data_IF_348183560796
#
_entry.id   IF_348183560796
#
_cell.length_a   1.000
_cell.length_b   1.000
_cell.length_c   1.000
_cell.angle_alpha   90.00
_cell.angle_beta   90.00
_cell.angle_gamma   90.00
#
_symmetry.space_group_name_H-M   'P 1'
#
loop_
_entity.id
_entity.type
_entity.pdbx_description
1 polymer ?
#
# COMPACT_ATOMS: atom_id res chain seq x y z
N UNK A 1 15.72 -21.11 18.71
CA UNK A 1 15.18 -20.28 20.38
C UNK A 1 13.43 -20.42 20.19
N UNK A 2 13.11 -21.12 21.27
CA UNK A 2 11.77 -21.37 20.81
C UNK A 2 11.31 -19.91 22.22
N UNK A 3 10.71 -19.27 21.36
CA UNK A 3 10.39 -18.13 22.86
C UNK A 3 9.13 -18.20 23.04
N UNK A 4 8.54 -19.15 24.02
CA UNK A 4 7.05 -19.55 24.34
C UNK A 4 6.06 -18.23 23.69
N UNK A 5 4.98 -18.51 23.53
CA UNK A 5 4.28 -17.14 23.13
C UNK A 5 3.61 -16.90 24.37
N UNK A 6 4.04 -16.51 25.62
CA UNK A 6 3.74 -16.03 27.07
C UNK A 6 2.84 -15.24 26.30
N UNK A 7 1.60 -14.71 26.78
CA UNK A 7 0.57 -14.01 26.73
C UNK A 7 1.09 -12.54 26.30
N UNK A 8 0.86 -12.52 25.06
CA UNK A 8 0.76 -10.84 24.52
C UNK A 8 0.01 -10.29 25.05
N UNK A 9 0.12 -9.44 25.67
CA UNK A 9 -1.11 -8.70 26.24
C UNK A 9 -1.44 -7.70 25.11
N UNK A 10 -3.21 -7.55 25.38
CA UNK A 10 -3.99 -6.61 24.27
C UNK A 10 -2.82 -5.57 23.92
N UNK A 11 -2.59 -5.03 22.48
CA UNK A 11 -1.93 -4.12 21.88
C UNK A 11 -2.90 -3.12 22.88
N UNK A 12 -2.49 -2.57 23.28
CA UNK A 12 -3.08 -1.01 24.09
C UNK A 12 -2.89 0.31 22.94
N UNK A 13 -4.12 0.11 21.84
CA UNK A 13 -4.70 0.62 20.22
C UNK A 13 -4.11 1.92 20.23
N UNK A 14 -4.36 2.64 21.42
CA UNK A 14 -4.74 3.65 21.65
C UNK A 14 -3.14 4.52 22.26
N UNK A 15 -2.52 3.99 22.81
CA UNK A 15 -1.10 4.29 22.87
C UNK A 15 -0.17 4.29 21.87
N UNK A 16 -0.72 2.93 21.15
CA UNK A 16 0.39 2.92 19.70
C UNK A 16 -0.08 3.62 18.82
N UNK A 17 -1.19 4.07 18.41
CA UNK A 17 -2.08 5.39 17.43
C UNK A 17 -1.43 6.77 17.62
N UNK A 18 -1.41 6.82 19.26
CA UNK A 18 -0.87 8.25 19.53
C UNK A 18 0.61 8.08 19.83
N UNK A 19 1.75 7.12 19.43
CA UNK A 19 3.38 7.12 19.48
C UNK A 19 3.30 7.51 18.09
N UNK A 20 2.48 6.24 17.31
CA UNK A 20 2.59 6.14 15.75
C UNK A 20 2.66 7.84 15.19
N UNK A 21 1.06 8.04 15.49
CA UNK A 21 0.61 9.56 15.33
C UNK A 21 1.97 11.19 15.48
N UNK A 22 2.24 10.47 16.87
CA UNK A 22 3.18 11.98 17.14
C UNK A 22 4.44 11.59 16.30
N UNK A 23 5.27 10.39 16.30
CA UNK A 23 6.50 9.85 14.74
C UNK A 23 6.34 10.69 14.07
N UNK A 24 5.34 10.50 13.14
CA UNK A 24 4.40 10.55 11.33
C UNK A 24 4.35 12.54 11.61
N UNK A 25 3.73 13.00 12.45
CA UNK A 25 3.67 14.38 12.35
C UNK A 25 5.74 15.15 12.41
N UNK A 26 5.84 14.73 13.05
CA UNK A 26 7.28 14.75 13.80
C UNK A 26 8.28 14.56 12.56
N UNK A 27 7.77 13.93 11.67
CA UNK A 27 8.67 13.66 10.30
C UNK A 27 8.14 14.13 8.87
N UNK A 28 7.28 15.07 9.02
CA UNK A 28 6.97 15.58 7.93
C UNK A 28 8.58 16.28 7.32
N UNK A 29 8.64 15.85 5.94
CA UNK A 29 9.70 16.38 5.33
C UNK A 29 9.06 17.74 4.47
N UNK A 30 10.24 19.13 4.81
CA UNK A 30 10.12 20.18 3.96
C UNK A 30 8.65 20.70 4.62
N UNK A 31 7.76 20.47 5.55
CA UNK A 31 6.45 20.45 6.22
C UNK A 31 5.54 20.18 4.93
N UNK A 32 5.57 19.24 4.45
CA UNK A 32 4.53 19.12 3.28
C UNK A 32 4.53 17.30 3.14
N UNK A 33 5.67 16.93 2.86
CA UNK A 33 5.60 15.31 2.54
C UNK A 33 6.32 14.16 3.69
N UNK A 34 5.69 12.92 2.90
CA UNK A 34 6.14 11.83 3.73
C UNK A 34 6.88 11.10 2.43
N UNK A 35 7.99 11.25 1.65
CA UNK A 35 8.68 10.28 0.63
C UNK A 35 8.68 8.74 1.34
N UNK A 36 8.34 8.13 0.39
CA UNK A 36 9.05 6.63 0.49
C UNK A 36 10.10 6.83 -0.11
N UNK A 37 11.09 6.15 0.48
CA UNK A 37 12.63 5.52 0.51
C UNK A 37 12.91 4.66 -0.63
N UNK A 38 12.79 4.79 -1.75
CA UNK A 38 13.40 3.17 -2.41
C UNK A 38 14.63 2.79 -2.67
N UNK A 39 15.22 2.22 -3.09
CA UNK A 39 16.51 2.04 -3.96
C UNK A 39 16.77 2.51 -5.36
N UNK A 40 15.43 3.21 -5.73
CA UNK A 40 15.51 3.67 -7.23
C UNK A 40 15.72 5.27 -7.26
N UNK A 41 16.85 5.10 -8.19
CA UNK A 41 17.22 7.11 -8.14
C UNK A 41 16.51 7.58 -9.12
N UNK A 42 16.75 8.95 -9.94
CA UNK A 42 16.18 9.54 -10.97
C UNK A 42 17.29 10.46 -10.93
N UNK A 43 17.88 10.92 -12.46
CA UNK A 43 18.94 12.30 -12.33
C UNK A 43 18.19 13.36 -12.17
N UNK A 44 18.36 14.13 -11.33
CA UNK A 44 17.91 15.14 -11.32
C UNK A 44 19.06 16.49 -11.42
N UNK A 45 18.53 17.96 -10.55
CA UNK A 45 19.06 19.14 -11.11
C UNK A 45 20.93 19.08 -9.95
N UNK A 46 20.60 18.27 -9.03
CA UNK A 46 21.42 18.32 -7.94
C UNK A 46 22.07 17.16 -7.42
N UNK A 47 21.97 16.12 -9.05
CA UNK A 47 22.67 14.87 -8.87
C UNK A 47 21.56 13.40 -9.00
N UNK A 48 21.72 12.59 -8.25
CA UNK A 48 20.68 10.92 -8.12
C UNK A 48 19.76 11.97 -6.89
N UNK A 49 18.18 11.97 -7.06
CA UNK A 49 17.53 12.00 -6.24
C UNK A 49 16.35 11.00 -6.43
N UNK A 50 15.26 11.14 -5.19
CA UNK A 50 14.57 10.07 -5.17
C UNK A 50 13.26 10.33 -5.90
N UNK A 51 12.66 9.90 -6.73
CA UNK A 51 11.84 9.43 -7.97
C UNK A 51 9.89 10.86 -7.68
N UNK A 52 9.52 11.38 -7.85
CA UNK A 52 8.38 11.84 -7.67
C UNK A 52 7.36 11.02 -7.24
N UNK A 53 7.48 10.36 -7.96
CA UNK A 53 6.24 9.04 -7.60
C UNK A 53 6.81 8.43 -6.16
N UNK A 54 7.31 8.28 -5.58
CA UNK A 54 7.73 7.83 -4.50
C UNK A 54 7.08 9.13 -3.11
N UNK A 55 7.76 10.10 -3.62
CA UNK A 55 7.52 11.08 -2.59
C UNK A 55 5.57 11.40 -2.61
N UNK A 56 5.11 11.35 -4.14
CA UNK A 56 3.53 11.38 -4.34
C UNK A 56 2.81 10.37 -3.09
N UNK A 57 3.16 8.77 -3.83
CA UNK A 57 2.85 8.01 -3.24
C UNK A 57 2.81 7.72 -1.74
N UNK A 58 3.90 7.96 -1.20
CA UNK A 58 4.38 7.79 0.30
C UNK A 58 3.36 8.75 0.92
N UNK A 59 3.63 10.19 0.79
CA UNK A 59 2.68 11.07 1.06
C UNK A 59 1.17 10.75 1.41
N UNK A 60 0.43 10.02 0.53
CA UNK A 60 -0.78 9.94 0.19
C UNK A 60 -1.42 8.30 1.37
N UNK A 61 -0.51 7.68 1.24
CA UNK A 61 -0.37 6.46 2.08
C UNK A 61 -0.20 6.97 3.60
N UNK A 62 0.59 7.81 3.80
CA UNK A 62 1.29 8.58 5.55
C UNK A 62 -0.97 9.39 5.76
N UNK A 63 -1.45 10.41 4.85
CA UNK A 63 -1.81 11.33 4.51
C UNK A 63 -3.45 10.10 5.02
N UNK A 64 -3.80 9.08 4.19
CA UNK A 64 -4.46 8.27 4.67
C UNK A 64 -4.81 7.43 5.97
N UNK A 65 -3.33 7.11 6.37
CA UNK A 65 -3.25 6.73 7.96
C UNK A 65 -3.44 8.08 9.08
N UNK A 66 -3.05 8.98 8.94
CA UNK A 66 -3.78 9.92 9.95
C UNK A 66 -4.97 10.27 9.47
N UNK A 67 -5.89 10.16 8.56
CA UNK A 67 -6.98 10.36 8.63
C UNK A 67 -7.68 9.31 8.97
N UNK A 68 -7.70 8.52 9.32
CA UNK A 68 -8.24 7.17 10.55
C UNK A 68 -8.50 7.19 11.87
N UNK A 69 -7.64 8.00 12.54
CA UNK A 69 -7.37 8.42 13.74
C UNK A 69 -8.18 9.54 13.96
N UNK A 70 -9.12 9.52 15.59
CA UNK A 70 -10.05 10.15 16.19
C UNK A 70 -9.96 11.82 15.83
N UNK A 71 -10.56 12.64 15.41
CA UNK A 71 -10.93 14.05 14.80
C UNK A 71 -10.68 14.71 16.27
N UNK A 72 -10.64 14.06 17.47
CA UNK A 72 -10.68 14.64 18.76
C UNK A 72 -9.02 13.69 19.42
N UNK A 73 -8.99 14.85 20.75
CA UNK A 73 -7.43 14.29 21.32
C UNK A 73 -6.32 14.98 20.92
N UNK A 74 -5.06 14.34 21.17
CA UNK A 74 -3.94 15.07 21.68
C UNK A 74 -3.49 15.66 20.04
N UNK A 75 -2.70 16.70 19.74
CA UNK A 75 -2.16 16.95 18.63
C UNK A 75 -3.39 16.86 16.71
N UNK A 76 -4.59 16.75 17.34
CA UNK A 76 -5.51 16.62 16.37
C UNK A 76 -5.39 18.17 15.55
N UNK A 77 -5.06 18.74 15.61
CA UNK A 77 -5.26 20.32 15.62
C UNK A 77 -3.76 19.96 14.05
N UNK A 78 -2.39 19.54 15.10
CA UNK A 78 -1.21 19.50 14.34
C UNK A 78 -1.27 18.59 12.77
N UNK A 79 -2.42 17.53 13.43
CA UNK A 79 -2.40 16.54 12.25
C UNK A 79 -3.56 17.09 11.29
N UNK A 80 -4.18 17.61 11.22
CA UNK A 80 -4.88 18.64 10.51
C UNK A 80 -4.40 19.35 9.52
N UNK A 81 -3.51 20.25 10.55
CA UNK A 81 -2.64 21.08 9.25
C UNK A 81 -1.53 20.27 8.82
N UNK A 82 -0.96 19.11 9.26
CA UNK A 82 0.06 18.47 8.35
C UNK A 82 -0.69 17.96 7.28
N UNK A 83 -1.96 16.99 7.45
CA UNK A 83 -2.86 16.77 6.34
C UNK A 83 -2.81 17.79 5.26
N UNK A 84 -3.44 19.02 5.93
CA UNK A 84 -3.91 19.95 4.34
C UNK A 84 -2.44 20.62 3.78
N UNK A 85 -1.11 20.60 4.39
CA UNK A 85 0.01 20.96 3.88
C UNK A 85 0.38 19.85 3.05
N UNK A 86 0.10 18.15 3.16
CA UNK A 86 0.30 17.17 2.82
C UNK A 86 -0.23 17.08 1.25
N UNK A 87 -2.09 17.81 1.05
CA UNK A 87 -3.13 17.45 0.36
C UNK A 87 -2.25 18.76 -0.49
N UNK A 88 -2.10 19.65 -0.08
CA UNK A 88 -1.11 21.12 -1.12
C UNK A 88 -0.38 20.57 -1.86
N UNK A 89 0.79 19.57 -1.38
CA UNK A 89 2.14 19.23 -2.16
C UNK A 89 1.28 18.28 -2.88
N UNK A 90 0.35 16.96 -2.41
CA UNK A 90 -0.01 16.35 -3.38
C UNK A 90 -0.80 16.80 -4.91
N UNK A 91 -1.42 18.08 -4.64
CA UNK A 91 -2.09 18.94 -5.70
C UNK A 91 -1.41 19.65 -6.89
N UNK A 92 0.55 20.34 -6.13
CA UNK A 92 0.77 20.64 -6.88
C UNK A 92 1.93 19.99 -7.26
N UNK A 93 2.41 18.44 -7.03
CA UNK A 93 3.33 17.90 -7.15
C UNK A 93 2.52 17.01 -8.57
N UNK A 94 0.96 16.95 -9.07
CA UNK A 94 0.42 16.88 -10.69
C UNK A 94 1.00 17.71 -11.05
N UNK A 95 1.53 18.70 -11.25
CA UNK A 95 2.00 19.98 -11.87
C UNK A 95 3.49 19.55 -12.23
N UNK A 96 3.85 18.27 -11.47
CA UNK A 96 5.75 18.49 -11.61
C UNK A 96 6.59 17.74 -13.11
N UNK A 97 7.56 18.49 -13.69
CA UNK A 97 7.53 18.11 -14.78
C UNK A 97 8.24 16.82 -14.97
N UNK A 98 8.31 15.81 -14.47
CA UNK A 98 8.44 14.53 -14.11
C UNK A 98 7.30 13.52 -14.27
N UNK A 99 6.22 14.24 -13.84
CA UNK A 99 4.91 13.54 -13.66
C UNK A 99 4.09 13.46 -15.06
N UNK A 100 4.78 13.04 -15.70
CA UNK A 100 3.85 13.15 -17.12
C UNK A 100 3.24 11.83 -17.46
N UNK A 101 2.36 11.84 -18.30
CA UNK A 101 1.38 10.10 -19.01
C UNK A 101 2.15 9.87 -20.09
N UNK A 102 3.40 9.23 -19.32
CA UNK A 102 4.61 8.40 -20.58
C UNK A 102 5.20 7.20 -19.62
N UNK A 103 4.98 5.92 -20.58
CA UNK A 103 5.79 4.99 -19.76
C UNK A 103 7.02 4.68 -20.61
N UNK A 104 8.30 5.88 -20.22
CA UNK A 104 9.11 6.27 -20.82
C UNK A 104 10.64 4.87 -20.57
N UNK A 105 10.35 3.96 -19.41
CA UNK A 105 12.08 3.97 -19.14
C UNK A 105 11.73 1.88 -18.57
N UNK A 106 12.55 1.30 -18.34
CA UNK A 106 12.22 0.04 -17.65
C UNK A 106 11.81 -0.11 -16.25
N UNK A 107 11.65 0.79 -15.42
CA UNK A 107 11.16 1.27 -14.52
C UNK A 107 10.42 2.58 -14.33
N UNK A 108 9.51 2.83 -13.56
CA UNK A 108 8.33 4.13 -13.19
C UNK A 108 7.78 3.77 -12.11
N UNK A 109 8.03 4.53 -11.55
CA UNK A 109 7.12 4.59 -9.78
C UNK A 109 6.00 6.05 -9.82
N UNK A 110 5.62 6.51 -11.07
CA UNK A 110 4.74 7.45 -11.44
C UNK A 110 3.39 6.86 -11.21
N UNK A 111 3.14 5.35 -11.57
CA UNK A 111 2.13 5.08 -11.73
C UNK A 111 1.63 4.69 -9.91
N UNK A 112 2.57 4.12 -9.26
CA UNK A 112 2.67 3.75 -7.83
C UNK A 112 1.86 5.25 -7.20
N UNK A 113 2.57 6.37 -7.46
CA UNK A 113 2.48 8.01 -7.37
C UNK A 113 0.98 7.99 -7.79
N UNK A 114 0.41 7.82 -8.58
CA UNK A 114 -0.78 8.89 -9.24
C UNK A 114 -1.93 7.97 -8.56
N UNK A 115 -1.81 6.17 -8.19
CA UNK A 115 -2.74 5.78 -7.91
C UNK A 115 -3.14 5.32 -6.22
N UNK A 116 -1.90 5.71 -5.42
CA UNK A 116 -2.57 6.06 -4.06
C UNK A 116 -2.81 7.71 -4.11
N UNK A 117 -2.21 8.89 -5.01
CA UNK A 117 -2.63 9.53 -4.98
C UNK A 117 -4.08 10.16 -5.10
N UNK A 118 -4.63 9.48 -6.46
CA UNK A 118 -6.06 9.80 -7.20
C UNK A 118 -7.23 9.72 -5.65
N UNK A 119 -7.11 7.86 -5.24
CA UNK A 119 -7.75 8.08 -4.10
C UNK A 119 -7.69 8.58 -3.07
N UNK A 120 -6.80 8.95 -2.45
CA UNK A 120 -6.51 10.05 -1.61
C UNK A 120 -7.24 11.41 -1.67
N UNK A 121 -6.52 12.02 -2.94
CA UNK A 121 -7.68 13.21 -3.24
C UNK A 121 -9.27 13.06 -3.70
N UNK A 122 -9.31 11.90 -3.92
CA UNK A 122 -10.85 11.73 -4.01
C UNK A 122 -11.71 11.48 -3.07
N UNK A 123 -10.69 11.28 -1.90
CA UNK A 123 -11.25 10.81 -0.56
C UNK A 123 -11.58 12.08 0.71
N UNK A 124 -10.39 13.00 0.47
CA UNK A 124 -10.27 14.17 0.78
C UNK A 124 -11.41 15.70 0.30
N UNK A 125 -11.34 15.47 -0.92
CA UNK A 125 -12.62 15.95 -1.43
C UNK A 125 -14.13 15.51 -1.00
N UNK A 126 -14.18 14.11 -1.14
CA UNK A 126 -15.46 13.51 -0.48
C UNK A 126 -15.95 13.60 0.72
N UNK A 127 -15.20 13.94 1.62
CA UNK A 127 -15.14 14.47 2.60
C UNK A 127 -15.04 16.00 3.45
N UNK A 128 -15.24 16.89 2.53
CA UNK A 128 -15.55 18.27 2.95
C UNK A 128 -14.17 19.06 3.08
N UNK A 129 -12.69 18.11 3.14
CA UNK A 129 -11.49 18.22 3.32
C UNK A 129 -10.76 19.22 2.09
N UNK A 130 -11.68 19.49 1.58
CA UNK A 130 -10.60 20.70 0.42
C UNK A 130 -11.60 22.24 0.36
N UNK A 131 -10.53 23.18 0.70
CA UNK A 131 -11.21 24.57 0.68
C UNK A 131 -11.76 24.82 -0.49
N UNK A 132 -13.44 25.54 -0.79
CA UNK A 132 -13.74 26.32 -2.20
C UNK A 132 -12.78 26.72 -2.95
N UNK A 133 -12.14 27.62 -2.74
CA UNK A 133 -10.93 28.20 -3.37
C UNK A 133 -10.19 27.54 -3.76
N UNK A 134 -9.38 26.11 -3.32
CA UNK A 134 -8.94 24.96 -3.42
C UNK A 134 -9.24 24.14 -4.30
N UNK A 135 -10.88 24.28 -4.57
CA UNK A 135 -11.75 22.95 -5.47
C UNK A 135 -11.09 22.45 -6.90
N UNK A 136 -11.15 23.56 -7.40
CA UNK A 136 -10.55 23.69 -9.10
C UNK A 136 -9.01 22.83 -9.22
N UNK A 137 -8.26 23.24 -8.83
CA UNK A 137 -7.33 22.87 -8.18
C UNK A 137 -6.52 21.38 -8.24
N UNK A 138 -7.73 21.12 -7.28
CA UNK A 138 -7.21 19.52 -6.42
C UNK A 138 -8.35 19.01 -7.59
N UNK A 139 -9.27 18.88 -8.22
CA UNK A 139 -9.80 18.52 -9.39
C UNK A 139 -9.57 17.91 -10.35
N UNK A 140 -8.34 18.95 -10.67
CA UNK A 140 -7.42 19.27 -12.11
C UNK A 140 -6.46 17.83 -11.08
N UNK A 141 -5.86 17.77 -10.08
CA UNK A 141 -5.11 16.90 -9.67
C UNK A 141 -5.64 15.46 -9.96
N UNK A 142 -6.56 14.95 -9.30
CA UNK A 142 -7.39 13.89 -9.75
C UNK A 142 -7.29 13.42 -10.93
N UNK A 143 -7.64 14.48 -12.05
CA UNK A 143 -8.18 14.21 -13.21
C UNK A 143 -6.58 14.06 -14.11
N UNK A 144 -5.70 14.41 -13.81
CA UNK A 144 -4.10 14.34 -14.12
C UNK A 144 -3.73 12.62 -13.35
N UNK A 145 -3.84 12.54 -12.59
CA UNK A 145 -3.84 11.32 -11.95
C UNK A 145 -4.49 10.19 -12.24
N UNK A 146 -5.72 10.29 -12.81
CA UNK A 146 -6.59 9.40 -13.56
C UNK A 146 -5.96 9.31 -14.99
N UNK A 147 -5.63 10.35 -15.34
CA UNK A 147 -5.34 9.93 -16.71
C UNK A 147 -3.55 9.62 -17.02
N UNK A 148 -3.26 9.44 -16.36
CA UNK A 148 -1.75 9.04 -16.10
C UNK A 148 -1.87 7.40 -15.94
N UNK A 149 -2.85 7.01 -15.00
CA UNK A 149 -3.18 5.48 -14.59
C UNK A 149 -3.58 4.78 -16.13
N UNK A 150 -4.54 5.44 -16.41
CA UNK A 150 -5.63 5.33 -18.12
C UNK A 150 -4.10 4.93 -19.34
N UNK A 151 -3.36 5.76 -19.63
CA UNK A 151 -2.61 6.39 -20.39
C UNK A 151 -1.51 5.67 -20.48
N UNK A 152 -1.15 4.98 -19.01
CA UNK A 152 -0.02 3.45 -18.79
C UNK A 152 -0.08 2.33 -18.06
N UNK A 153 -1.67 2.18 -19.01
CA UNK A 153 -2.36 0.34 -18.91
C UNK A 153 -1.61 -0.01 -19.77
N UNK A 154 -1.19 -1.39 -19.14
CA UNK A 154 -0.64 -2.43 -19.71
C UNK A 154 -1.01 -2.94 -21.07
N UNK A 155 -0.95 -3.42 -22.10
CA UNK A 155 -1.56 -3.96 -23.81
C UNK A 155 -3.14 -5.03 -23.53
N UNK A 156 -2.21 -6.26 -21.93
CA UNK A 156 -2.39 -7.39 -21.52
C UNK A 156 -3.89 -6.89 -20.45
N UNK A 157 -3.80 -5.99 -19.91
CA UNK A 157 -4.34 -5.16 -18.85
C UNK A 157 -3.82 -4.92 -17.50
N UNK A 158 -4.06 -3.96 -16.27
CA UNK A 158 -3.45 -3.85 -15.57
C UNK A 158 -2.04 -3.05 -15.34
N UNK A 159 -1.17 -3.04 -14.54
CA UNK A 159 -0.08 -2.03 -14.52
C UNK A 159 1.01 -2.38 -13.92
N UNK A 160 2.05 -2.31 -14.03
CA UNK A 160 3.48 -2.41 -12.70
C UNK A 160 5.00 -1.23 -13.16
N UNK A 161 5.28 -1.26 -12.25
CA UNK A 161 6.39 0.13 -11.76
C UNK A 161 7.90 -0.64 -13.13
N UNK A 162 7.91 -2.06 -13.16
CA UNK A 162 9.13 -2.59 -14.29
C UNK A 162 8.19 -3.10 -15.25
N UNK A 163 8.82 -2.45 -16.54
CA UNK A 163 8.45 -3.46 -17.63
C UNK A 163 10.07 -3.84 -17.87
N UNK A 164 10.85 -4.40 -17.42
CA UNK A 164 12.04 -4.31 -18.48
C UNK A 164 12.37 -5.57 -19.20
N UNK A 165 11.13 -6.96 -19.13
CA UNK A 165 11.02 -7.36 -20.02
C UNK A 165 10.20 -7.23 -20.90
N UNK A 166 10.87 -7.15 -22.63
CA UNK A 166 9.73 -6.92 -23.22
C UNK A 166 9.26 -4.70 -23.38
N UNK A 167 10.19 -4.12 -22.55
CA UNK A 167 9.92 -2.90 -22.97
C UNK A 167 10.66 -2.47 -24.50
N UNK A 168 11.54 -2.89 -24.43
CA UNK A 168 12.66 -2.68 -25.37
C UNK A 168 12.47 -2.89 -26.87
N UNK A 169 11.64 -4.12 -26.66
CA UNK A 169 11.03 -4.81 -27.71
C UNK A 169 9.51 -4.36 -27.94
N UNK A 170 8.72 -3.71 -27.90
CA UNK A 170 7.58 -3.01 -27.37
C UNK A 170 6.64 -4.30 -27.32
N UNK A 171 6.76 -5.14 -26.52
CA UNK A 171 6.08 -6.31 -25.81
C UNK A 171 4.94 -6.05 -25.27
N UNK A 172 4.13 -7.24 -25.03
CA UNK A 172 2.88 -6.89 -24.47
C UNK A 172 2.69 -6.32 -23.10
N UNK A 173 3.98 -6.75 -22.35
CA UNK A 173 4.06 -6.42 -20.77
C UNK A 173 3.04 -7.33 -20.14
N UNK A 174 4.10 -7.62 -18.76
CA UNK A 174 2.92 -8.46 -17.65
C UNK A 174 2.72 -7.28 -16.18
N UNK A 175 1.30 -7.30 -16.41
CA UNK A 175 0.56 -6.63 -14.81
C UNK A 175 1.68 -6.92 -13.46
N UNK A 176 2.14 -6.17 -12.57
CA UNK A 176 2.19 -7.14 -11.47
C UNK A 176 0.90 -6.74 -10.50
N UNK A 177 0.65 -7.62 -9.46
CA UNK A 177 -0.43 -7.76 -8.64
C UNK A 177 -0.42 -6.73 -7.67
N UNK A 178 0.87 -6.33 -7.13
CA UNK A 178 1.16 -5.01 -6.35
C UNK A 178 0.80 -3.95 -6.77
N UNK A 179 0.98 -3.50 -7.96
CA UNK A 179 0.39 -2.25 -8.96
C UNK A 179 -0.96 -2.23 -9.47
N UNK A 180 -1.73 -3.04 -9.39
CA UNK A 180 -2.50 -3.30 -10.03
C UNK A 180 -3.96 -3.18 -9.20
N UNK A 181 -3.79 -4.29 -8.36
CA UNK A 181 -4.54 -4.21 -7.33
C UNK A 181 -5.00 -2.34 -6.31
N UNK A 182 -3.94 -2.08 -6.24
CA UNK A 182 -4.12 -0.54 -5.63
C UNK A 182 -4.62 0.50 -6.17
N UNK A 183 -4.31 -0.05 -7.69
CA UNK A 183 -4.76 1.01 -9.14
C UNK A 183 -5.95 0.33 -9.29
N UNK A 184 -6.67 -0.79 -9.46
CA UNK A 184 -8.00 -0.99 -9.80
C UNK A 184 -9.09 -0.46 -8.11
N UNK A 185 -8.39 -0.52 -7.22
CA UNK A 185 -9.34 0.19 -5.86
C UNK A 185 -9.30 1.62 -6.12
N UNK A 186 -8.16 2.41 -6.85
CA UNK A 186 -8.54 3.99 -6.70
C UNK A 186 -9.58 4.37 -8.02
N UNK A 187 -9.07 3.41 -9.02
CA UNK A 187 -10.11 3.68 -10.09
C UNK A 187 -11.71 3.34 -10.18
N UNK A 188 -12.09 2.19 -8.99
CA UNK A 188 -13.07 1.77 -8.76
C UNK A 188 -13.67 3.04 -7.77
N UNK A 189 -13.10 3.52 -6.70
CA UNK A 189 -13.28 4.68 -5.84
C UNK A 189 -13.61 6.08 -6.66
N UNK A 190 -13.00 6.31 -7.64
CA UNK A 190 -12.82 7.46 -8.16
C UNK A 190 -14.39 7.19 -8.87
N UNK A 191 -14.43 6.48 -9.78
CA UNK A 191 -15.55 5.96 -11.13
C UNK A 191 -16.70 6.27 -9.39
N UNK A 192 -17.01 5.99 -8.16
CA UNK A 192 -17.96 6.06 -7.27
C UNK A 192 -17.96 7.44 -6.88
N UNK A 193 -17.04 8.58 -7.23
CA UNK A 193 -17.04 9.87 -6.61
C UNK A 193 -17.24 11.03 -8.34
N UNK A 194 -17.70 10.39 -8.75
CA UNK A 194 -17.90 11.77 -10.48
C UNK A 194 -16.87 11.57 -11.51
N UNK A 195 -15.80 10.70 -11.06
CA UNK A 195 -14.96 10.47 -12.06
C UNK A 195 -15.50 9.01 -13.51
N UNK A 196 -15.33 9.92 -14.28
CA UNK A 196 -15.67 8.69 -15.85
C UNK A 196 -14.28 7.70 -15.45
N UNK A 197 -14.57 6.54 -15.37
CA UNK A 197 -13.91 5.25 -15.44
C UNK A 197 -14.28 4.25 -16.44
N UNK A 198 -13.53 4.03 -17.45
CA UNK A 198 -13.78 2.76 -18.64
C UNK A 198 -14.07 1.98 -18.05
N UNK A 199 -14.94 1.02 -17.95
CA UNK A 199 -15.53 -0.54 -17.46
C UNK A 199 -14.37 -1.40 -17.88
N UNK A 200 -14.39 -1.59 -19.49
CA UNK A 200 -13.58 -2.11 -19.66
C UNK A 200 -11.77 -2.26 -19.26
N UNK A 201 -11.27 -1.32 -18.90
CA UNK A 201 -10.04 -0.98 -18.11
C UNK A 201 -10.24 -1.76 -16.69
N UNK A 202 -11.17 -1.64 -15.87
CA UNK A 202 -11.58 -2.40 -14.89
C UNK A 202 -11.52 -3.70 -14.84
N UNK A 203 -12.20 -4.44 -16.04
CA UNK A 203 -12.43 -5.53 -16.34
C UNK A 203 -11.32 -6.12 -16.58
N UNK A 204 -10.62 -5.53 -17.75
CA UNK A 204 -8.90 -6.41 -18.37
C UNK A 204 -8.01 -6.50 -17.28
N UNK A 205 -8.19 -5.48 -15.95
CA UNK A 205 -7.64 -5.26 -14.97
C UNK A 205 -7.52 -6.45 -13.49
N UNK A 206 -8.96 -6.67 -13.74
CA UNK A 206 -9.18 -7.86 -12.43
C UNK A 206 -9.03 -9.40 -13.46
N UNK A 207 -9.11 -9.38 -14.75
CA UNK A 207 -9.09 -10.76 -15.50
C UNK A 207 -7.33 -10.49 -15.80
N UNK A 208 -6.49 -9.74 -15.35
CA UNK A 208 -4.97 -9.87 -15.10
C UNK A 208 -4.68 -10.46 -13.67
N UNK A 209 -4.96 -9.95 -12.95
CA UNK A 209 -5.11 -10.30 -11.53
C UNK A 209 -5.64 -11.62 -11.46
N UNK A 210 -6.53 -11.88 -12.34
CA UNK A 210 -6.95 -13.99 -11.96
C UNK A 210 -5.93 -14.34 -12.98
N UNK A 211 -5.57 -14.08 -13.95
CA UNK A 211 -4.02 -14.87 -14.47
C UNK A 211 -3.23 -15.23 -14.57
N UNK A 212 -2.57 -14.38 -13.39
CA UNK A 212 -1.28 -14.00 -12.51
C UNK A 212 -1.61 -15.26 -11.30
N UNK A 213 -2.56 -15.93 -11.30
CA UNK A 213 -2.85 -17.09 -10.24
C UNK A 213 -1.57 -18.45 -10.74
N UNK A 214 -0.80 -19.03 -9.72
CA UNK A 214 0.01 -20.09 -10.29
C UNK A 214 -0.45 -21.51 -10.15
N UNK A 215 -0.06 -22.48 -11.11
CA UNK A 215 -0.50 -23.72 -10.62
C UNK A 215 -0.02 -24.09 -8.98
N UNK A 216 0.90 -23.54 -8.57
CA UNK A 216 1.27 -24.25 -7.32
C UNK A 216 0.55 -23.47 -5.97
N UNK A 217 -0.76 -22.91 -6.38
CA UNK A 217 -1.53 -21.91 -5.55
C UNK A 217 -1.08 -20.61 -4.89
N UNK A 218 0.09 -19.94 -5.45
CA UNK A 218 0.31 -18.82 -5.39
C UNK A 218 0.06 -17.86 -5.97
N UNK A 219 0.77 -16.63 -6.41
CA UNK A 219 0.64 -15.65 -7.29
C UNK A 219 2.03 -14.98 -7.74
N UNK A 220 2.01 -14.81 -8.95
CA UNK A 220 2.80 -14.41 -10.31
C UNK A 220 3.49 -13.66 -9.48
N UNK A 221 4.39 -12.79 -9.90
CA UNK A 221 5.06 -11.43 -9.48
C UNK A 221 4.75 -10.35 -10.60
N UNK A 222 4.52 -10.97 -11.54
CA UNK A 222 4.07 -10.07 -12.67
C UNK A 222 3.60 -11.19 -14.02
N UNK A 223 2.65 -11.05 -14.70
CA UNK A 223 1.91 -11.50 -15.73
C UNK A 223 1.66 -13.02 -15.51
N UNK A 224 2.32 -13.92 -15.85
CA UNK A 224 1.87 -15.70 -15.61
C UNK A 224 3.50 -16.12 -15.16
N UNK A 225 3.64 -16.71 -14.14
CA UNK A 225 4.47 -17.28 -13.61
C UNK A 225 4.76 -18.41 -12.68
N UNK A 226 5.54 -18.82 -12.51
CA UNK A 226 5.66 -19.80 -11.18
C UNK A 226 6.71 -18.83 -10.20
N UNK A 227 5.99 -19.02 -8.92
CA UNK A 227 5.80 -18.26 -7.52
C UNK A 227 5.44 -19.46 -7.10
N UNK A 228 6.11 -19.77 -5.46
CA UNK A 228 5.94 -20.54 -4.97
C UNK A 228 4.99 -20.12 -3.76
N UNK A 229 4.32 -20.26 -2.88
CA UNK A 229 3.26 -19.98 -1.88
C UNK A 229 4.53 -18.73 -0.86
N UNK A 230 5.46 -19.17 -0.59
CA UNK A 230 5.92 -18.82 0.93
C UNK A 230 6.42 -17.32 0.07
N UNK A 231 6.72 -17.06 -1.14
CA UNK A 231 7.10 -16.03 -1.77
C UNK A 231 6.14 -14.97 -2.16
N UNK A 232 4.72 -15.47 -2.06
CA UNK A 232 3.88 -14.83 -2.94
C UNK A 232 2.16 -14.64 -1.84
N UNK A 233 2.38 -15.00 -0.44
CA UNK A 233 1.27 -14.67 0.49
C UNK A 233 0.77 -12.87 0.33
N UNK A 234 1.59 -12.40 -0.07
CA UNK A 234 1.19 -11.17 -0.08
C UNK A 234 -0.03 -10.29 -1.19
N UNK A 235 0.78 -11.06 -2.19
CA UNK A 235 0.31 -11.11 -3.47
C UNK A 235 -1.08 -11.67 -3.26
N UNK A 236 -1.05 -12.91 -2.75
CA UNK A 236 -2.37 -13.78 -2.66
C UNK A 236 -3.30 -12.88 -2.00
N UNK A 237 -2.97 -12.16 -1.27
CA UNK A 237 -4.14 -11.46 0.19
C UNK A 237 -4.32 -10.55 -1.06
N UNK A 238 -3.58 -9.52 -1.61
CA UNK A 238 -4.09 -8.31 -2.60
C UNK A 238 -4.90 -8.68 -3.27
N UNK A 239 -4.73 -9.91 -3.95
CA UNK A 239 -5.83 -10.58 -5.32
C UNK A 239 -6.59 -10.87 -4.75
N UNK A 240 -6.68 -11.91 -3.99
CA UNK A 240 -8.36 -13.16 -3.26
C UNK A 240 -9.50 -11.61 -2.48
N UNK A 241 -8.95 -10.55 -1.85
CA UNK A 241 -9.16 -9.57 -1.49
C UNK A 241 -9.96 -8.58 -2.02
N UNK A 242 -9.52 -8.58 -3.82
CA UNK A 242 -9.60 -7.65 -4.57
C UNK A 242 -11.19 -8.16 -5.23
N UNK A 243 -10.23 -9.22 -5.25
CA UNK A 243 -11.88 -10.21 -6.36
C UNK A 243 -12.93 -10.38 -5.45
N UNK A 244 -12.87 -10.42 -4.06
CA UNK A 244 -14.26 -11.00 -3.45
C UNK A 244 -14.99 -9.82 -2.89
N UNK A 245 -13.87 -8.24 -3.07
CA UNK A 245 -14.46 -7.00 -3.11
C UNK A 245 -15.58 -6.51 -3.91
N UNK A 246 -14.93 -6.76 -5.25
CA UNK A 246 -15.54 -6.92 -6.66
C UNK A 246 -16.75 -7.73 -6.88
N UNK A 247 -16.82 -9.08 -5.84
CA UNK A 247 -17.70 -10.06 -6.43
C UNK A 247 -17.47 -11.00 -6.93
N UNK A 248 -16.87 -10.80 -7.48
CA UNK A 248 -15.97 -12.10 -8.39
C UNK A 248 -15.13 -13.33 -8.26
N UNK A 249 -14.46 -12.99 -6.45
CA UNK A 249 -13.59 -14.13 -5.75
C UNK A 249 -14.24 -14.94 -4.84
N UNK A 250 -13.85 -15.79 -4.18
CA UNK A 250 -14.47 -16.77 -3.48
C UNK A 250 -13.27 -16.52 -2.27
N UNK A 251 -14.32 -17.22 -0.98
CA UNK A 251 -13.92 -16.90 0.30
C UNK A 251 -13.20 -18.15 0.11
N UNK A 252 -13.22 -19.13 -0.37
CA UNK A 252 -12.51 -20.11 0.13
C UNK A 252 -10.82 -19.73 -0.02
N UNK A 253 -10.48 -19.19 -1.75
CA UNK A 253 -9.38 -18.35 -1.77
C UNK A 253 -8.73 -17.81 -0.77
N UNK A 254 -9.58 -16.62 -0.54
CA UNK A 254 -9.34 -16.13 0.15
C UNK A 254 -8.84 -16.37 1.68
N UNK A 255 -9.95 -17.25 2.61
CA UNK A 255 -9.13 -17.82 3.68
C UNK A 255 -7.86 -18.75 3.24
N UNK A 256 -7.43 -19.54 2.54
CA UNK A 256 -6.08 -20.21 2.15
C UNK A 256 -5.08 -18.98 1.66
N UNK A 257 -5.69 -17.42 1.46
CA UNK A 257 -4.11 -16.81 1.38
C UNK A 257 -4.17 -15.96 2.66
N UNK A 258 -5.41 -16.35 3.93
CA UNK A 258 -4.69 -15.84 4.83
C UNK A 258 -4.25 -16.78 5.81
N UNK A 259 -4.56 -18.11 5.66
CA UNK A 259 -3.67 -19.25 6.08
C UNK A 259 -2.20 -19.57 5.84
N UNK A 260 -1.87 -19.39 4.25
CA UNK A 260 -0.87 -19.35 3.71
C UNK A 260 0.44 -18.03 4.12
N UNK A 261 -0.20 -16.81 4.50
CA UNK A 261 -0.02 -15.79 4.74
C UNK A 261 0.44 -16.06 6.10
N UNK A 262 -0.54 -16.50 6.84
CA UNK A 262 0.51 -16.75 8.74
C UNK A 262 0.89 -17.81 8.74
N UNK A 263 0.76 -18.96 8.24
CA UNK A 263 1.75 -20.22 7.74
C UNK A 263 3.21 -19.83 7.39
N UNK A 264 2.97 -19.14 6.65
CA UNK A 264 4.48 -18.42 6.28
C UNK A 264 5.50 -17.06 6.40
N UNK A 265 4.64 -16.42 7.38
CA UNK A 265 4.35 -15.28 7.62
C UNK A 265 6.35 -15.13 8.28
N UNK A 266 7.10 -16.40 8.80
CA UNK A 266 8.71 -16.29 9.17
C UNK A 266 9.31 -15.57 8.05
N UNK A 267 8.76 -16.18 6.63
CA UNK A 267 9.81 -16.33 5.41
C UNK A 267 9.55 -14.67 5.13
N UNK A 268 8.62 -14.04 5.14
CA UNK A 268 8.01 -12.38 4.91
C UNK A 268 9.83 -11.58 5.73
N UNK A 269 9.46 -12.23 7.22
CA UNK A 269 10.09 -11.83 8.13
C UNK A 269 11.75 -11.96 8.08
N UNK A 270 12.32 -12.61 7.73
CA UNK A 270 13.51 -13.24 7.06
C UNK A 270 14.14 -11.83 6.04
N UNK A 271 13.32 -11.48 5.46
CA UNK A 271 12.95 -10.60 4.59
C UNK A 271 12.93 -9.25 4.77
N UNK A 272 12.53 -8.70 6.28
CA UNK A 272 12.35 -7.52 6.42
C UNK A 272 13.83 -6.60 7.20
N UNK A 273 13.69 -5.50 6.75
CA UNK A 273 14.71 -4.93 7.30
C UNK A 273 16.23 -5.00 6.20
N UNK A 274 16.28 -6.20 5.62
CA UNK A 274 17.26 -6.71 4.30
C UNK A 274 17.65 -5.81 3.42
N UNK A 275 18.78 -5.92 3.03
CA UNK A 275 19.71 -5.38 1.50
C UNK A 275 19.00 -6.38 0.91
N UNK A 276 19.28 -5.56 -0.58
CA UNK A 276 18.60 -6.36 -1.92
C UNK A 276 17.33 -6.65 -2.21
N UNK A 277 16.74 -6.78 -3.33
CA UNK A 277 15.40 -6.93 -3.59
C UNK A 277 15.39 -8.27 -4.49
N UNK A 278 14.08 -9.50 -4.31
CA UNK A 278 14.41 -10.51 -4.55
C UNK A 278 15.48 -11.64 -4.82
N UNK A 279 15.87 -11.43 -3.66
CA UNK A 279 16.81 -12.93 -3.14
C UNK A 279 15.93 -14.20 -2.66
N UNK A 280 16.66 -14.98 -3.17
CA UNK A 280 16.45 -16.59 -3.27
C UNK A 280 16.42 -16.59 -1.40
N UNK A 281 15.47 -17.67 -1.53
CA UNK A 281 15.00 -18.44 -2.48
C UNK A 281 13.08 -18.45 -2.95
N UNK A 282 12.77 -16.98 -2.32
CA UNK A 282 11.73 -16.71 -2.57
C UNK A 282 11.11 -15.74 -3.00
N UNK A 283 12.43 -15.00 -2.96
CA UNK A 283 12.53 -14.22 -4.72
C UNK A 283 11.34 -12.41 -3.76
N UNK A 284 10.99 -12.70 -2.31
CA UNK A 284 10.21 -11.77 -1.38
C UNK A 284 11.51 -10.07 -1.71
N UNK A 285 10.75 -8.99 -1.85
CA UNK A 285 11.31 -8.19 -1.16
C UNK A 285 10.88 -7.33 -0.09
N UNK A 286 11.87 -6.44 0.61
CA UNK A 286 11.32 -5.93 1.90
C UNK A 286 10.46 -5.36 1.96
N UNK A 287 10.00 -4.10 0.61
CA UNK A 287 8.54 -3.26 1.08
C UNK A 287 7.42 -4.17 0.70
N UNK A 288 7.52 -5.46 0.74
CA UNK A 288 6.60 -6.61 0.42
C UNK A 288 5.81 -6.55 1.86
N UNK A 289 7.04 -6.56 3.32
CA UNK A 289 6.91 -7.05 4.25
C UNK A 289 5.04 -6.23 4.69
N UNK A 290 5.41 -4.76 5.20
CA UNK A 290 4.40 -4.22 5.60
C UNK A 290 3.03 -3.89 4.87
N UNK A 291 3.54 -4.01 3.32
CA UNK A 291 2.04 -4.08 2.04
C UNK A 291 1.35 -5.63 2.65
N UNK A 292 1.76 -6.51 3.02
CA UNK A 292 0.94 -7.59 3.36
C UNK A 292 0.33 -7.71 4.17
N UNK A 293 0.58 -7.20 5.54
CA UNK A 293 0.03 -6.76 6.94
C UNK A 293 -1.23 -5.97 6.36
N UNK A 294 -1.04 -4.90 5.38
CA UNK A 294 -2.50 -4.03 5.19
C UNK A 294 -3.16 -5.07 4.13
N UNK A 295 -2.77 -5.50 3.48
CA UNK A 295 -3.77 -6.54 2.54
C UNK A 295 -4.35 -7.68 3.84
N UNK A 296 -3.47 -8.53 4.73
CA UNK A 296 -4.07 -9.07 5.61
C UNK A 296 -5.11 -8.56 6.09
N UNK A 297 -5.38 -7.13 6.76
CA UNK A 297 -6.37 -6.45 7.48
C UNK A 297 -7.32 -6.64 6.80
N UNK A 298 -6.76 -6.17 5.31
CA UNK A 298 -8.62 -5.91 4.43
C UNK A 298 -8.91 -7.57 4.19
N UNK A 299 -8.27 -8.49 3.97
CA UNK A 299 -8.95 -9.81 3.35
C UNK A 299 -9.66 -10.10 4.69
N UNK A 300 -9.20 -10.23 6.23
CA UNK A 300 -9.83 -10.12 7.55
C UNK A 300 -11.05 -9.95 7.49
N UNK A 301 -11.33 -8.28 7.24
CA UNK A 301 -12.96 -7.67 6.87
C UNK A 301 -13.41 -8.36 6.18
N UNK A 302 -13.77 -8.80 5.23
CA UNK A 302 -14.07 -9.63 4.32
C UNK A 302 -14.68 -10.65 4.43
N UNK A 303 -14.12 -11.83 5.66
CA UNK A 303 -14.68 -12.99 5.93
C UNK A 303 -15.78 -12.79 6.62
N UNK A 304 -16.81 -14.22 6.64
CA UNK A 304 -18.00 -13.84 7.88
C UNK A 304 -17.28 -13.72 9.42
N UNK A 305 -18.65 -12.78 9.56
CA UNK A 305 -17.74 -12.11 11.54
C UNK A 305 -17.53 -13.19 12.05
N UNK A 306 -17.85 -13.80 12.04
CA UNK A 306 -17.65 -15.15 13.08
C UNK A 306 -16.17 -15.87 12.76
N UNK A 307 -15.57 -15.56 12.02
CA UNK A 307 -14.32 -16.12 11.86
C UNK A 307 -13.21 -14.96 11.82
N UNK A 308 -13.17 -13.72 11.84
CA UNK A 308 -12.80 -12.74 11.72
C UNK A 308 -11.98 -12.84 13.49
N UNK A 309 -11.72 -12.90 14.67
CA UNK A 309 -11.27 -12.69 15.64
C UNK A 309 -10.36 -13.36 15.66
N UNK A 310 -9.80 -14.72 15.55
CA UNK A 310 -8.41 -15.33 15.40
C UNK A 310 -7.39 -15.10 14.49
N UNK A 311 -7.92 -14.87 13.17
CA UNK A 311 -7.15 -14.02 12.54
C UNK A 311 -6.56 -12.42 12.59
N UNK A 312 -7.43 -11.57 12.86
CA UNK A 312 -7.35 -10.30 13.58
C UNK A 312 -6.39 -10.46 15.09
N UNK A 313 -6.73 -11.66 16.00
CA UNK A 313 -5.76 -11.91 17.09
C UNK A 313 -4.18 -11.87 16.30
N UNK A 314 -4.37 -13.03 15.59
CA UNK A 314 -3.03 -13.71 15.16
C UNK A 314 -1.84 -11.95 14.21
N UNK A 315 -3.15 -11.32 13.24
CA UNK A 315 -2.66 -9.95 12.28
C UNK A 315 -1.81 -9.09 13.86
N UNK A 316 -2.47 -8.77 14.60
CA UNK A 316 -1.87 -8.20 15.88
C UNK A 316 -0.92 -8.38 16.57
N UNK A 317 -0.42 -10.00 16.85
CA UNK A 317 0.41 -10.44 17.27
C UNK A 317 1.35 -9.98 16.58
N UNK A 318 1.49 -10.25 15.12
CA UNK A 318 2.87 -10.36 14.24
C UNK A 318 2.96 -8.67 14.36
N UNK A 319 1.78 -7.78 14.61
CA UNK A 319 2.73 -6.72 14.53
C UNK A 319 3.15 -5.65 15.82
N UNK A 320 2.34 -6.59 16.36
CA UNK A 320 3.40 -6.51 18.16
C UNK A 320 4.56 -6.57 17.83
N UNK A 321 4.37 -7.74 17.22
CA UNK A 321 6.00 -8.86 17.55
C UNK A 321 7.20 -8.01 17.03
N UNK A 322 6.75 -6.96 15.51
CA UNK A 322 8.14 -6.35 14.83
C UNK A 322 7.67 -4.71 15.05
N UNK A 323 6.80 -3.88 15.65
CA UNK A 323 6.99 -3.21 16.52
C UNK A 323 8.81 -2.46 16.66
N UNK A 324 9.01 -1.80 16.57
CA UNK A 324 9.83 -1.16 16.91
C UNK A 324 10.03 -0.36 18.05
N UNK A 325 11.23 -0.24 19.02
CA UNK A 325 11.05 0.32 20.21
C UNK A 325 10.28 1.82 20.32
N UNK A 326 10.32 2.48 19.55
CA UNK A 326 10.42 3.92 19.11
C UNK A 326 9.05 3.69 18.87
N UNK A 327 7.81 2.98 19.32
CA UNK A 327 6.38 2.48 18.55
C UNK A 327 6.29 2.62 17.34
N UNK A 328 7.16 2.89 16.03
CA UNK A 328 7.01 2.38 14.38
C UNK A 328 7.39 1.41 13.97
N UNK A 329 6.86 1.09 12.77
CA UNK A 329 7.21 -0.21 11.79
C UNK A 329 8.15 0.35 10.31
N UNK A 330 9.21 -0.71 10.19
CA UNK A 330 9.67 -0.46 9.44
C UNK A 330 10.49 -1.40 8.51
N UNK A 331 10.20 -1.72 6.96
CA UNK A 331 10.49 -2.70 6.49
C UNK A 331 11.60 -2.74 5.54
N UNK A 332 12.58 -1.50 5.79
CA UNK A 332 14.01 -1.43 5.30
C UNK A 332 14.86 -1.06 6.05
N UNK A 333 16.47 -1.53 5.62
CA UNK A 333 16.96 -1.47 6.49
C UNK A 333 17.45 -0.24 7.30
N UNK A 334 17.54 -0.09 8.40
CA UNK A 334 17.51 1.01 9.43
C UNK A 334 18.82 1.43 9.54
N UNK A 335 19.99 1.08 9.32
CA UNK A 335 21.04 1.33 9.13
C UNK A 335 21.64 2.02 7.88
N UNK A 336 20.55 2.14 6.42
CA UNK A 336 20.85 3.11 5.35
C UNK A 336 20.10 4.75 6.09
N UNK A 337 21.11 5.38 5.60
CA UNK A 337 20.12 6.57 6.59
C UNK A 337 19.36 6.89 5.38
N UNK A 338 19.39 6.61 4.36
CA UNK A 338 18.82 6.83 2.77
C UNK A 338 17.46 5.88 3.01
N UNK A 339 16.94 4.73 4.11
CA UNK A 339 15.69 4.17 3.56
C UNK A 339 15.24 4.31 5.27
N UNK A 340 16.21 4.44 6.41
CA UNK A 340 15.57 5.19 7.47
C UNK A 340 14.21 5.38 8.12
N UNK A 341 14.15 6.60 6.61
CA UNK A 341 12.49 7.28 6.79
C UNK A 341 11.83 6.59 6.29
N UNK A 342 11.53 5.30 5.74
CA UNK A 342 11.07 4.53 5.22
C UNK A 342 9.99 4.36 6.08
N UNK A 343 10.05 4.39 7.64
CA UNK A 343 9.73 4.26 8.42
C UNK A 343 8.33 4.62 8.44
N UNK A 344 8.06 5.60 8.11
CA UNK A 344 7.09 6.68 7.79
C UNK A 344 5.67 5.59 6.87
N UNK A 345 6.30 5.23 5.93
CA UNK A 345 5.36 4.23 4.95
C UNK A 345 4.82 3.21 6.10
N UNK A 346 6.19 2.25 6.36
CA UNK A 346 5.65 0.98 7.77
C UNK A 346 4.60 1.29 8.42
N UNK A 347 5.25 2.37 9.41
CA UNK A 347 4.52 3.02 10.54
C UNK A 347 2.31 3.19 9.82
N UNK A 348 2.63 3.93 8.78
CA UNK A 348 1.76 4.23 7.98
C UNK A 348 0.57 3.13 7.91
N UNK A 349 1.23 1.81 7.10
CA UNK A 349 0.13 0.91 6.87
C UNK A 349 -0.08 -0.18 8.16
N UNK A 350 1.22 -0.22 9.52
CA UNK A 350 0.48 -0.91 10.16
C UNK A 350 -0.92 0.00 11.17
N UNK A 351 -0.65 1.49 11.21
CA UNK A 351 -1.73 2.13 11.63
C UNK A 351 -3.17 1.87 10.75
N UNK A 352 -2.68 1.73 9.31
CA UNK A 352 -4.26 1.97 8.54
C UNK A 352 -4.44 -0.57 8.85
N UNK A 353 -3.77 -0.68 9.23
CA UNK A 353 -4.20 -2.19 9.47
C UNK A 353 -4.73 -2.67 10.64
N UNK A 354 -4.16 -2.26 11.35
CA UNK A 354 -4.36 -1.75 13.48
C UNK A 354 -6.15 -1.16 13.22
N UNK A 355 -6.67 -0.24 12.84
CA UNK A 355 -7.83 0.41 12.52
C UNK A 355 -8.76 0.09 11.82
N UNK A 356 -8.30 -1.33 10.70
CA UNK A 356 -9.06 -1.97 9.87
C UNK A 356 -9.86 -3.18 10.75
N UNK A 357 -8.92 -3.54 11.96
CA UNK A 357 -9.27 -4.38 12.29
C UNK A 357 -9.66 -4.36 14.17
N UNK A 358 -9.54 -2.65 14.25
CA UNK A 358 -9.74 -2.66 15.39
C UNK A 358 -11.16 -2.76 16.58
N UNK A 359 -12.49 -2.68 15.31
CA UNK A 359 -13.35 -3.61 16.28
C UNK A 359 -14.10 -4.68 15.91
N UNK A 360 -12.70 -5.99 16.00
CA UNK A 360 -12.93 -7.18 15.60
C UNK A 360 -12.34 -7.84 16.74
N UNK A 361 -13.26 -8.28 18.05
CA UNK A 361 -13.33 -8.83 19.01
C UNK A 361 -12.37 -9.68 19.10
N UNK A 362 -11.43 -10.29 20.22
CA UNK A 362 -10.66 -10.83 20.38
C UNK A 362 -11.36 -12.02 20.94
N UNK A 363 -11.14 -13.14 20.62
CA UNK A 363 -12.04 -14.46 21.27
C UNK A 363 -11.53 -15.33 22.54
N UNK A 364 -10.60 -14.72 22.91
CA UNK A 364 -9.98 -14.89 24.49
C UNK A 364 -10.57 -14.04 25.28
N UNK A 365 -11.34 -13.02 24.60
CA UNK A 365 -12.07 -12.04 26.30
C UNK A 365 -13.41 -12.75 25.95
N UNK A 366 -14.68 -13.19 25.16
CA UNK A 366 -15.21 -14.10 25.37
C UNK A 366 -14.87 -14.91 25.72
N UNK A 367 -13.99 -15.90 26.59
CA UNK A 367 -14.17 -16.72 27.42
C UNK A 367 -13.41 -16.89 29.01
#
# INVERSE_FOLDING_TARGET
MIISLLVLAAIDLAEVQSTAVDYLLDRQEKNAEWPYRGVYRVRGAGGLEEPIGYRVGGTAIVVRALRTMSKEGPRSEDRSAAVERARAFLVEAMGHSEMTHVFSSTYDVRGWGWCYALEELVKLRRDGLVAEQSLAAHQKAETHALQGILTTEIKTGGWNYSRRSGFAAGGLGDASPFMTVPTLRALRFAAKHGHTVPEEVLTRGAEALARSRTKAGGQAYAGTGRDPVPGSTGRMLAVESYLVETGSGDLVRLRGALDAFFAHWDRLEERRQQRGTHVAPFGVAPYYFMFAHEQASRAIVLLPKSERGEYARRLRARLEQVRDPGGTWNDRDPTDPRLVRTANYGTAMALLSLDRIAGVADPREAR
#
